data_IF_537782626624
#
_entry.id   IF_537782626624
#
_cell.length_a   1.000
_cell.length_b   1.000
_cell.length_c   1.000
_cell.angle_alpha   90.00
_cell.angle_beta   90.00
_cell.angle_gamma   90.00
#
_symmetry.space_group_name_H-M   'P 1'
#
loop_
_entity.id
_entity.type
_entity.pdbx_description
1 polymer ?
#
# COMPACT_ATOMS: atom_id res chain seq x y z
N UNK A 1 -24.94 -9.55 -48.72
CA UNK A 1 -23.18 -9.05 -48.10
C UNK A 1 -23.62 -8.50 -46.75
N UNK A 2 -23.95 -8.70 -45.60
CA UNK A 2 -24.55 -8.27 -44.43
C UNK A 2 -24.07 -9.20 -43.70
N UNK A 3 -23.94 -10.33 -43.69
CA UNK A 3 -23.51 -11.43 -42.66
C UNK A 3 -22.51 -11.32 -42.40
N UNK A 4 -21.74 -11.33 -43.39
CA UNK A 4 -20.05 -11.14 -43.49
C UNK A 4 -19.55 -10.20 -42.43
N UNK A 5 -19.92 -9.16 -42.94
CA UNK A 5 -19.34 -7.66 -41.90
C UNK A 5 -19.87 -7.63 -40.25
N UNK A 6 -21.00 -7.81 -40.11
CA UNK A 6 -21.81 -8.32 -38.73
C UNK A 6 -20.75 -9.48 -37.58
N UNK A 7 -20.78 -10.93 -38.45
CA UNK A 7 -19.88 -11.68 -38.04
C UNK A 7 -18.05 -10.88 -37.79
N UNK A 8 -17.69 -9.94 -38.88
CA UNK A 8 -16.45 -9.39 -38.43
C UNK A 8 -16.26 -8.69 -37.20
N UNK A 9 -17.15 -8.00 -37.44
CA UNK A 9 -17.64 -6.58 -35.93
C UNK A 9 -17.67 -7.86 -34.82
N UNK A 10 -18.05 -8.72 -34.49
CA UNK A 10 -18.49 -9.86 -33.37
C UNK A 10 -17.42 -9.59 -32.75
N UNK A 11 -16.36 -10.29 -33.73
CA UNK A 11 -15.25 -10.84 -33.30
C UNK A 11 -14.37 -9.73 -33.02
N UNK A 12 -14.22 -8.49 -33.77
CA UNK A 12 -13.06 -7.38 -33.32
C UNK A 12 -13.79 -7.07 -31.82
N UNK A 13 -15.10 -6.79 -31.54
CA UNK A 13 -15.82 -5.79 -30.56
C UNK A 13 -15.44 -7.35 -28.89
N UNK A 14 -15.43 -8.81 -29.68
CA UNK A 14 -15.42 -9.85 -28.25
C UNK A 14 -13.91 -9.68 -28.24
N UNK A 15 -13.31 -9.94 -29.34
CA UNK A 15 -11.99 -10.13 -28.48
C UNK A 15 -11.04 -8.63 -27.88
N UNK A 16 -11.39 -7.45 -28.14
CA UNK A 16 -11.55 -5.99 -27.73
C UNK A 16 -12.09 -6.35 -25.86
N UNK A 17 -13.03 -6.59 -25.87
CA UNK A 17 -13.40 -6.58 -24.94
C UNK A 17 -12.61 -7.82 -23.87
N UNK A 18 -12.13 -8.70 -24.31
CA UNK A 18 -11.24 -9.85 -23.85
C UNK A 18 -9.50 -9.48 -23.43
N UNK A 19 -9.16 -8.42 -24.41
CA UNK A 19 -7.97 -7.86 -24.10
C UNK A 19 -7.95 -6.82 -23.34
N UNK A 20 -8.96 -6.01 -23.32
CA UNK A 20 -9.59 -5.31 -22.49
C UNK A 20 -9.56 -5.32 -21.18
N UNK A 21 -10.18 -6.36 -20.42
CA UNK A 21 -10.16 -7.13 -19.48
C UNK A 21 -9.33 -7.81 -18.83
N UNK A 22 -8.21 -8.18 -19.72
CA UNK A 22 -6.87 -8.86 -19.15
C UNK A 22 -6.07 -7.64 -18.71
N UNK A 23 -5.89 -6.56 -19.58
CA UNK A 23 -5.13 -5.59 -19.23
C UNK A 23 -5.65 -4.56 -18.34
N UNK A 24 -6.96 -4.74 -17.75
CA UNK A 24 -7.69 -3.94 -16.53
C UNK A 24 -7.63 -4.74 -15.42
N UNK A 25 -6.95 -5.88 -15.08
CA UNK A 25 -6.78 -6.81 -14.30
C UNK A 25 -5.50 -6.97 -13.91
N UNK A 26 -4.36 -7.22 -15.30
CA UNK A 26 -3.16 -6.67 -14.60
C UNK A 26 -2.99 -5.02 -14.19
N UNK A 27 -3.14 -4.26 -14.78
CA UNK A 27 -2.92 -3.04 -14.38
C UNK A 27 -3.61 -2.60 -12.73
N UNK A 28 -4.35 -3.13 -12.85
CA UNK A 28 -5.12 -3.37 -10.80
C UNK A 28 -4.14 -3.71 -10.02
N UNK A 29 -4.08 -5.41 -10.51
CA UNK A 29 -3.28 -6.16 -10.01
C UNK A 29 -1.89 -5.39 -9.50
N UNK A 30 -1.26 -4.43 -10.51
CA UNK A 30 0.30 -4.45 -10.63
C UNK A 30 -0.25 -3.12 -9.54
N UNK A 31 -1.16 -2.03 -9.11
CA UNK A 31 -0.93 -1.04 -8.69
C UNK A 31 -1.56 -1.47 -6.97
N UNK A 32 -2.36 -2.51 -6.62
CA UNK A 32 -2.39 -2.99 -5.96
C UNK A 32 -1.16 -3.61 -4.96
N UNK A 33 -0.38 -4.08 -5.66
CA UNK A 33 0.86 -4.60 -5.53
C UNK A 33 1.96 -3.75 -4.71
N UNK A 34 1.79 -2.42 -5.88
CA UNK A 34 2.67 -1.18 -5.43
C UNK A 34 2.05 -0.42 -3.97
N UNK A 35 1.01 -0.25 -4.03
CA UNK A 35 0.34 0.16 -2.68
C UNK A 35 0.72 -0.79 -1.33
N UNK A 36 0.38 -2.34 -1.33
CA UNK A 36 0.90 -2.69 -0.35
C UNK A 36 2.29 -2.64 -0.26
N UNK A 37 3.11 -2.75 -0.70
CA UNK A 37 4.30 -2.49 -0.49
C UNK A 37 4.90 -1.15 -0.11
N UNK A 38 4.34 -0.23 -0.31
CA UNK A 38 4.21 1.31 0.22
C UNK A 38 3.54 1.30 1.87
N UNK A 39 2.52 0.65 1.85
CA UNK A 39 2.12 0.46 3.15
C UNK A 39 2.65 -0.58 4.19
N UNK A 40 3.22 -1.29 3.74
CA UNK A 40 4.49 -2.59 4.26
C UNK A 40 5.84 -1.93 4.62
N UNK A 41 6.38 -1.02 3.92
CA UNK A 41 7.47 -0.52 3.94
C UNK A 41 7.14 0.76 5.20
N UNK A 42 5.85 1.61 4.63
CA UNK A 42 5.79 2.89 6.12
C UNK A 42 5.51 2.26 7.39
N UNK A 43 4.61 0.83 7.74
CA UNK A 43 4.71 -0.23 8.64
C UNK A 43 6.06 -0.36 9.39
N UNK A 44 6.53 -0.80 8.69
CA UNK A 44 7.94 -1.24 9.02
C UNK A 44 9.19 -0.57 9.51
N UNK A 45 9.03 0.85 8.75
CA UNK A 45 9.93 2.25 9.75
C UNK A 45 9.11 2.55 10.54
N UNK A 46 7.58 2.69 10.75
CA UNK A 46 6.94 2.86 12.40
C UNK A 46 7.63 1.74 13.51
N UNK A 47 7.33 0.46 12.78
CA UNK A 47 7.57 -0.51 14.11
C UNK A 47 9.08 -0.13 14.08
N UNK A 48 10.15 0.32 14.15
CA UNK A 48 11.17 0.23 14.56
C UNK A 48 11.25 1.48 15.22
N UNK A 49 10.40 2.36 14.80
CA UNK A 49 10.57 3.74 15.47
C UNK A 49 9.88 3.62 17.25
N UNK A 50 8.80 2.73 16.93
CA UNK A 50 8.25 1.99 18.42
C UNK A 50 8.96 1.24 19.06
N UNK A 51 9.51 0.08 18.74
CA UNK A 51 10.95 -0.49 18.97
C UNK A 51 11.80 0.49 20.15
N UNK A 52 12.19 1.27 19.32
CA UNK A 52 13.10 2.39 19.88
C UNK A 52 12.63 3.14 21.41
N UNK A 53 11.40 4.08 21.00
CA UNK A 53 10.73 4.75 21.89
C UNK A 53 10.20 3.48 22.78
N UNK A 54 9.68 2.82 22.81
CA UNK A 54 9.32 1.54 24.17
C UNK A 54 10.56 1.24 24.73
N UNK A 55 11.95 0.79 23.96
CA UNK A 55 13.16 0.26 24.65
C UNK A 55 13.48 1.91 25.77
N UNK A 56 13.49 2.63 24.90
CA UNK A 56 13.76 4.76 25.90
C UNK A 56 12.61 4.37 27.08
N UNK A 57 11.44 4.29 26.75
CA UNK A 57 10.42 4.22 28.07
C UNK A 57 10.99 3.34 29.33
N UNK A 58 11.06 2.13 28.60
CA UNK A 58 11.08 1.09 29.90
C UNK A 58 12.41 1.18 30.09
N UNK A 59 13.47 1.78 29.76
CA UNK A 59 15.25 2.24 30.28
C UNK A 59 14.35 3.59 31.36
N UNK A 60 13.60 4.39 30.67
CA UNK A 60 13.42 5.38 32.14
C UNK A 60 12.90 5.06 32.78
N UNK A 61 11.77 3.88 32.94
CA UNK A 61 10.91 3.54 33.97
C UNK A 61 12.23 2.73 35.50
N UNK A 62 12.97 1.72 34.34
CA UNK A 62 13.90 1.24 35.21
C UNK A 62 15.25 1.87 35.91
N UNK A 63 15.57 3.04 35.42
CA UNK A 63 16.47 4.01 35.91
C UNK A 63 15.93 4.94 37.06
N UNK A 64 14.74 4.97 37.19
CA UNK A 64 13.70 5.71 38.08
C UNK A 64 14.21 7.07 37.84
N UNK A 65 13.86 7.45 36.54
CA UNK A 65 14.61 8.91 35.79
C UNK A 65 13.52 10.12 35.98
N UNK A 66 12.27 9.64 36.91
CA UNK A 66 11.54 10.52 37.39
C UNK A 66 10.77 11.34 36.12
N UNK A 67 9.61 12.01 35.92
CA UNK A 67 8.67 12.67 35.37
C UNK A 67 9.96 13.81 34.61
N UNK A 68 9.60 13.96 33.29
CA UNK A 68 8.18 13.83 32.55
C UNK A 68 8.90 12.39 31.74
N UNK A 69 8.65 11.35 31.01
CA UNK A 69 8.78 10.34 29.96
C UNK A 69 8.96 11.13 28.87
N UNK A 70 10.13 9.79 28.34
CA UNK A 70 10.38 9.91 26.94
C UNK A 70 9.53 10.54 25.96
N UNK A 71 9.62 11.41 25.32
CA UNK A 71 7.89 11.56 24.22
C UNK A 71 8.01 10.80 22.98
N UNK A 72 7.62 10.34 22.53
CA UNK A 72 7.07 10.05 21.33
C UNK A 72 7.98 10.51 20.04
N UNK A 73 8.46 9.78 18.49
CA UNK A 73 8.94 10.63 17.96
C UNK A 73 7.40 11.47 16.94
N UNK A 74 7.49 12.41 16.42
CA UNK A 74 6.74 13.53 16.12
C UNK A 74 6.43 12.91 14.68
N UNK A 75 6.68 12.49 14.15
CA UNK A 75 6.61 11.46 12.74
C UNK A 75 5.71 10.03 13.06
N UNK A 76 5.80 9.67 13.90
CA UNK A 76 4.93 8.05 14.45
C UNK A 76 3.71 7.99 13.74
N UNK A 77 3.98 7.20 13.17
CA UNK A 77 2.56 7.00 12.18
C UNK A 77 1.66 8.14 11.05
N UNK A 78 2.81 8.90 11.07
CA UNK A 78 2.28 10.43 10.08
C UNK A 78 2.88 9.89 8.91
N UNK A 79 2.07 9.18 7.80
CA UNK A 79 2.29 9.10 6.17
C UNK A 79 1.18 9.96 5.93
N UNK A 80 1.73 11.31 4.98
CA UNK A 80 0.88 12.47 4.40
C UNK A 80 0.05 10.93 3.57
N UNK A 81 -0.50 11.07 3.71
CA UNK A 81 -2.34 10.38 2.57
C UNK A 81 -2.28 11.57 1.86
N UNK A 82 -1.86 11.50 0.70
CA UNK A 82 -2.42 12.29 -0.77
C UNK A 82 -3.21 11.14 -1.38
#
# INVERSE_FOLDING_TARGET
MTMTFDVLIALITTGGVIVGALLGFAGTSVRNRLDAYRIAQDMQQDNQKLWQWNRQLVDHIYKNLGPPPPRPPDDLFKHDND
#
